data_IF_012108212404
#
_entry.id   IF_012108212404
#
_cell.length_a   1.000
_cell.length_b   1.000
_cell.length_c   1.000
_cell.angle_alpha   90.00
_cell.angle_beta   90.00
_cell.angle_gamma   90.00
#
_symmetry.space_group_name_H-M   'P 1'
#
loop_
_entity.id
_entity.type
_entity.pdbx_description
1 polymer ?
#
# COMPACT_ATOMS: atom_id res chain seq x y z
N UNK A 1 -5.20 11.37 9.09
CA UNK A 1 -4.51 10.31 8.82
C UNK A 1 -4.73 10.49 7.11
N UNK A 2 -3.70 10.86 6.28
CA UNK A 2 -3.95 11.29 5.01
C UNK A 2 -2.77 10.22 4.13
N UNK A 3 -3.04 9.96 3.12
CA UNK A 3 -1.82 9.10 1.89
C UNK A 3 -1.17 10.34 1.50
N UNK A 4 0.08 10.56 1.39
CA UNK A 4 1.31 11.38 0.33
C UNK A 4 1.71 10.50 -0.48
N UNK A 5 0.71 10.33 -1.31
CA UNK A 5 1.24 9.62 -2.69
C UNK A 5 2.32 10.58 -3.38
N UNK A 6 3.55 9.39 -3.61
CA UNK A 6 5.01 9.40 -4.24
C UNK A 6 4.12 9.17 -5.60
N UNK A 7 4.89 10.28 -6.60
CA UNK A 7 5.17 10.00 -7.93
C UNK A 7 6.67 8.46 -7.95
N UNK A 8 5.92 7.42 -8.58
CA UNK A 8 6.95 6.17 -9.35
C UNK A 8 7.13 6.38 -10.36
N UNK A 9 8.47 6.33 -11.11
CA UNK A 9 8.65 6.05 -12.72
C UNK A 9 8.02 4.76 -12.75
N UNK A 10 8.57 3.76 -11.79
CA UNK A 10 7.94 1.92 -11.87
C UNK A 10 6.82 1.41 -11.89
N UNK A 11 6.04 2.45 -11.21
CA UNK A 11 4.37 2.29 -10.91
C UNK A 11 3.34 3.48 -10.93
N UNK A 12 2.04 3.29 -12.03
CA UNK A 12 1.44 4.80 -11.77
C UNK A 12 0.03 3.46 -11.43
N UNK A 13 -0.42 4.55 -10.19
CA UNK A 13 -1.28 4.48 -9.39
C UNK A 13 -2.58 4.80 -9.77
N UNK A 14 -3.69 4.48 -10.31
CA UNK A 14 -5.02 5.53 -10.93
C UNK A 14 -5.83 5.89 -9.47
N UNK A 15 -6.38 6.73 -10.05
CA UNK A 15 -7.18 8.33 -8.98
C UNK A 15 -7.89 7.24 -8.51
N UNK A 16 -8.70 6.02 -9.23
CA UNK A 16 -9.89 5.63 -8.65
C UNK A 16 -9.20 4.51 -7.46
N UNK A 17 -8.21 3.98 -8.01
CA UNK A 17 -7.21 3.35 -6.12
C UNK A 17 -6.79 4.11 -5.36
N UNK A 18 -6.16 4.98 -5.70
CA UNK A 18 -6.13 6.18 -4.96
C UNK A 18 -7.24 6.34 -3.76
N UNK A 19 -8.27 6.88 -4.53
CA UNK A 19 -9.23 7.06 -3.85
C UNK A 19 -9.92 5.71 -2.53
N UNK A 20 -9.88 4.48 -3.45
CA UNK A 20 -10.13 3.68 -2.67
C UNK A 20 -9.45 3.12 -1.50
N UNK A 21 -8.25 3.48 -1.54
CA UNK A 21 -6.93 3.07 -0.31
C UNK A 21 -7.14 3.82 0.53
N UNK A 22 -7.86 5.43 0.30
CA UNK A 22 -7.64 6.30 0.94
C UNK A 22 -9.35 6.06 1.97
N UNK A 23 -9.97 5.75 0.98
CA UNK A 23 -11.19 5.05 1.78
C UNK A 23 -11.23 3.84 2.74
N UNK A 24 -10.06 3.10 2.20
CA UNK A 24 -9.89 1.81 2.96
C UNK A 24 -9.19 2.06 4.42
N UNK A 25 -7.72 2.99 4.51
CA UNK A 25 -7.41 3.76 5.39
C UNK A 25 -8.29 4.16 6.50
N UNK A 26 -9.27 4.51 6.23
CA UNK A 26 -10.06 5.47 7.18
C UNK A 26 -10.70 4.63 7.86
N UNK A 27 -10.60 2.65 7.41
CA UNK A 27 -11.13 1.94 8.39
C UNK A 27 -10.02 1.05 8.69
N UNK A 28 -8.86 1.31 8.42
CA UNK A 28 -8.00 0.18 8.73
C UNK A 28 -7.47 0.50 10.81
N UNK A 29 -7.45 -0.74 11.48
CA UNK A 29 -6.98 -0.88 12.38
C UNK A 29 -5.33 -1.33 12.45
N UNK A 30 -4.93 0.29 12.90
CA UNK A 30 -3.73 0.59 12.80
C UNK A 30 -2.74 0.12 14.26
N UNK A 31 -3.42 -0.16 15.41
CA UNK A 31 -2.92 -0.71 16.21
C UNK A 31 -2.33 -2.53 16.52
N UNK A 32 -3.19 -2.96 15.54
CA UNK A 32 -3.07 -4.36 14.91
C UNK A 32 -2.02 -5.06 13.90
N UNK A 33 -1.31 -3.67 13.15
CA UNK A 33 -0.37 -3.67 12.21
C UNK A 33 0.85 -4.14 12.72
N UNK A 34 1.54 -4.86 12.34
CA UNK A 34 2.78 -5.47 12.82
C UNK A 34 3.55 -4.98 11.84
N UNK A 35 5.32 -5.34 12.29
CA UNK A 35 6.27 -5.01 11.75
C UNK A 35 6.81 -5.81 10.34
N UNK A 36 6.81 -4.99 8.94
CA UNK A 36 6.19 -5.87 7.73
C UNK A 36 7.46 -6.51 7.37
N UNK A 37 9.00 -5.84 7.73
CA UNK A 37 10.27 -6.62 7.58
C UNK A 37 10.16 -7.77 8.35
N UNK A 38 9.63 -7.77 9.58
CA UNK A 38 9.99 -8.88 10.61
C UNK A 38 8.52 -9.94 10.39
N UNK A 39 7.64 -9.97 10.27
CA UNK A 39 6.27 -10.66 9.83
C UNK A 39 5.12 -10.78 8.63
N UNK A 40 5.68 -9.97 7.87
CA UNK A 40 4.79 -9.46 6.61
C UNK A 40 3.31 -8.71 6.96
N UNK A 41 3.13 -8.47 7.90
CA UNK A 41 2.46 -8.18 8.26
C UNK A 41 1.39 -6.44 7.52
N UNK A 42 0.73 -6.72 6.43
CA UNK A 42 0.59 -5.96 6.14
C UNK A 42 -1.55 -5.55 6.18
N UNK A 43 -2.01 -4.65 5.56
CA UNK A 43 -3.16 -4.53 5.29
C UNK A 43 -3.96 -4.18 4.00
N UNK A 44 -4.67 -4.92 3.38
CA UNK A 44 -5.42 -4.60 1.87
C UNK A 44 -5.63 -3.22 2.06
N UNK A 45 -5.30 -2.32 0.76
CA UNK A 45 -6.08 -0.85 0.87
C UNK A 45 -7.14 -0.82 -0.37
N UNK A 46 -6.55 -1.71 -1.64
CA UNK A 46 -7.07 -1.84 -2.55
C UNK A 46 -6.72 -3.39 -3.39
N UNK A 47 -7.25 -3.67 -4.42
CA UNK A 47 -7.16 -4.73 -5.14
C UNK A 47 -8.10 -4.67 -6.55
N UNK A 48 -7.04 -4.58 -7.25
CA UNK A 48 -7.59 -4.79 -9.02
C UNK A 48 -6.95 -5.21 -9.64
N UNK A 49 -7.05 -5.36 -11.54
CA UNK A 49 -5.91 -6.06 -11.92
C UNK A 49 -4.62 -5.36 -12.15
N UNK A 50 -4.38 -6.48 -11.56
CA UNK A 50 -2.75 -6.58 -11.85
C UNK A 50 -1.72 -5.53 -10.94
N UNK A 51 -2.81 -5.14 -9.66
CA UNK A 51 -2.22 -4.18 -8.82
C UNK A 51 -3.17 -4.07 -7.53
N UNK A 52 -1.80 -4.72 -6.38
CA UNK A 52 -2.35 -4.62 -5.08
C UNK A 52 -1.74 -3.66 -4.34
N UNK A 53 -2.92 -2.92 -3.85
CA UNK A 53 -1.92 -1.79 -3.06
C UNK A 53 -2.48 -2.24 -1.29
N UNK A 54 -0.65 -1.86 -0.48
CA UNK A 54 -1.06 -2.15 1.06
C UNK A 54 -0.50 -1.50 1.65
N UNK A 55 -0.97 -1.06 2.57
CA UNK A 55 -0.37 -0.35 4.22
C UNK A 55 0.65 -1.36 4.98
N UNK A 56 1.66 -1.09 5.05
CA UNK A 56 3.06 -1.94 5.76
C UNK A 56 3.63 -0.89 6.90
N UNK A 57 4.06 -1.55 8.04
CA UNK A 57 4.48 -1.10 8.82
C UNK A 57 6.01 -0.87 8.35
N UNK A 58 7.16 -0.51 8.17
CA UNK A 58 8.49 -0.43 7.72
C UNK A 58 8.97 0.29 8.61
N UNK A 59 10.26 0.23 9.46
CA UNK A 59 11.23 1.10 10.14
C UNK A 59 10.20 2.32 11.00
N UNK A 60 9.05 1.60 11.49
CA UNK A 60 8.14 2.61 12.27
C UNK A 60 7.18 3.56 11.28
N UNK A 61 7.43 3.42 10.39
CA UNK A 61 7.10 4.32 9.52
C UNK A 61 5.61 3.70 8.40
N UNK A 62 4.00 4.34 8.19
CA UNK A 62 3.08 3.81 7.46
C UNK A 62 3.52 3.74 5.97
N UNK A 63 3.89 2.84 5.28
CA UNK A 63 3.83 3.40 4.13
C UNK A 63 3.11 2.55 3.23
N UNK A 64 2.60 3.00 2.16
CA UNK A 64 1.20 2.14 1.16
C UNK A 64 2.41 1.44 -0.08
N UNK A 65 2.66 0.33 -0.02
CA UNK A 65 3.27 -1.05 -1.07
C UNK A 65 2.27 -0.99 -2.17
N UNK A 66 2.71 -0.74 -3.70
CA UNK A 66 2.12 -0.97 -4.58
C UNK A 66 3.02 -2.15 -4.88
N UNK A 67 1.97 -4.08 -5.02
CA UNK A 67 2.30 -5.10 -5.31
C UNK A 67 1.84 -5.26 -6.72
N UNK A 68 2.87 -5.22 -8.16
CA UNK A 68 2.12 -5.89 -9.34
C UNK A 68 2.41 -6.90 -9.81
N UNK A 69 1.42 -7.18 -10.58
CA UNK A 69 1.61 -8.97 -10.84
C UNK A 69 0.97 -9.07 -12.47
N UNK A 70 1.75 -9.64 -13.20
CA UNK A 70 2.59 -10.04 -14.36
C UNK A 70 2.05 -12.09 -14.12
N UNK A 71 1.10 -12.44 -15.39
CA UNK A 71 0.92 -13.81 -15.56
C UNK A 71 0.83 -14.68 -14.60
N UNK A 72 -0.01 -13.84 -12.91
CA UNK A 72 0.00 -14.63 -11.67
C UNK A 72 0.77 -14.73 -10.83
N UNK A 73 2.11 -14.29 -11.22
CA UNK A 73 3.69 -13.98 -10.57
C UNK A 73 3.21 -12.69 -10.26
N UNK A 74 4.01 -12.28 -8.63
CA UNK A 74 4.43 -11.22 -8.10
C UNK A 74 5.49 -10.87 -9.11
N UNK A 75 5.71 -9.50 -9.47
CA UNK A 75 6.80 -9.41 -10.27
C UNK A 75 7.90 -8.08 -9.54
N UNK A 76 7.09 -7.26 -8.75
CA UNK A 76 7.72 -6.26 -7.95
C UNK A 76 6.85 -5.30 -7.16
N UNK A 77 7.42 -4.75 -6.00
CA UNK A 77 6.76 -4.05 -4.98
C UNK A 77 7.37 -3.04 -4.71
N UNK A 78 6.65 -1.94 -4.72
CA UNK A 78 7.16 -0.39 -4.60
C UNK A 78 6.57 0.40 -3.85
N UNK A 79 7.60 1.74 -2.85
CA UNK A 79 6.73 2.07 -2.09
C UNK A 79 5.95 3.16 -2.73
N UNK A 80 4.81 3.66 -2.64
CA UNK A 80 3.92 4.19 -3.90
C UNK A 80 3.53 5.57 -2.73
N UNK A 81 3.24 5.42 -1.41
CA UNK A 81 2.79 6.30 -0.81
C UNK A 81 3.29 6.68 0.43
N UNK A 82 3.18 7.50 1.72
CA UNK A 82 3.75 7.22 3.15
C UNK A 82 2.39 8.14 3.62
N UNK A 83 2.03 7.61 5.13
CA UNK A 83 0.67 7.49 5.86
C UNK A 83 1.32 8.97 7.00
N UNK A 84 0.68 10.18 6.61
CA UNK A 84 0.65 10.82 7.59
C UNK A 84 0.03 10.76 8.40
N UNK A 85 -0.30 11.16 9.77
CA UNK A 85 -1.02 11.49 10.93
C UNK A 85 -1.84 13.03 10.67
#
# INVERSE_FOLDING_TARGET
MKIKWLESPLVSVPEEAKREAERALAKVDLGGLGDYERDGSSATLYMGEGLLLKLARVEGRLLVLASVWECGSLVEEHVVGEVEG
#
